data_IF_672682842502
#
_entry.id   IF_672682842502
#
_cell.length_a   1.000
_cell.length_b   1.000
_cell.length_c   1.000
_cell.angle_alpha   90.00
_cell.angle_beta   90.00
_cell.angle_gamma   90.00
#
_symmetry.space_group_name_H-M   'P 1'
#
loop_
_entity.id
_entity.type
_entity.pdbx_description
1 polymer ?
#
# COMPACT_ATOMS: atom_id res chain seq x y z
N UNK A 1 -3.89 37.71 0.20
CA UNK A 1 -4.36 38.97 -0.35
C UNK A 1 -4.30 39.15 -2.09
N UNK A 2 -5.69 38.91 -2.62
CA UNK A 2 -5.75 39.37 -3.83
C UNK A 2 -7.21 39.61 -3.97
N UNK A 3 -7.50 40.51 -3.89
CA UNK A 3 -9.05 40.95 -3.96
C UNK A 3 -9.77 41.11 -5.66
N UNK A 4 -10.50 40.51 -6.02
CA UNK A 4 -11.42 40.63 -7.68
C UNK A 4 -12.56 41.02 -7.39
N UNK A 5 -12.50 42.39 -7.81
CA UNK A 5 -13.64 43.29 -7.36
C UNK A 5 -14.85 42.87 -8.36
N UNK A 6 -16.08 43.00 -8.38
CA UNK A 6 -17.60 42.82 -8.98
C UNK A 6 -17.85 44.18 -8.70
N UNK A 7 -18.70 44.01 -10.41
CA UNK A 7 -19.63 45.04 -10.50
C UNK A 7 -19.82 45.30 -12.67
N UNK A 8 -20.98 44.58 -12.28
CA UNK A 8 -22.21 45.23 -12.91
C UNK A 8 -22.08 45.92 -14.67
N UNK A 9 -22.79 45.76 -14.98
CA UNK A 9 -23.77 46.64 -16.15
C UNK A 9 -24.72 46.06 -16.64
N UNK A 10 -25.83 46.98 -16.62
CA UNK A 10 -27.22 46.92 -16.87
C UNK A 10 -27.59 47.69 -17.95
N UNK A 11 -28.21 47.02 -18.64
CA UNK A 11 -29.21 48.33 -19.54
C UNK A 11 -29.13 48.66 -20.56
N UNK A 12 -30.36 48.25 -21.89
CA UNK A 12 -30.71 48.89 -22.62
C UNK A 12 -32.07 48.35 -22.80
N UNK A 13 -33.30 48.49 -22.78
CA UNK A 13 -34.44 48.28 -23.26
C UNK A 13 -35.36 49.03 -24.04
N UNK A 14 -36.16 48.53 -24.87
CA UNK A 14 -37.63 49.34 -25.68
C UNK A 14 -37.30 50.15 -26.55
N UNK A 15 -37.59 49.44 -27.76
CA UNK A 15 -39.12 50.05 -28.48
C UNK A 15 -39.88 49.18 -29.59
N UNK A 16 -41.17 49.36 -29.83
CA UNK A 16 -42.07 48.41 -29.72
C UNK A 16 -42.83 48.82 -31.02
N UNK A 17 -43.29 47.48 -32.09
CA UNK A 17 -44.49 46.90 -32.90
C UNK A 17 -44.40 47.85 -34.34
N UNK A 18 -45.17 46.57 -34.94
CA UNK A 18 -45.80 46.52 -35.77
C UNK A 18 -45.64 47.13 -37.15
N UNK A 19 -45.98 46.23 -38.71
CA UNK A 19 -47.15 45.58 -39.28
C UNK A 19 -46.95 44.83 -40.76
N UNK A 20 -47.85 44.09 -41.18
CA UNK A 20 -47.71 42.89 -42.33
C UNK A 20 -46.77 42.08 -42.35
N UNK A 21 -46.88 40.24 -42.56
CA UNK A 21 -48.50 40.10 -43.29
C UNK A 21 -48.57 39.25 -44.44
N UNK A 22 -48.24 37.99 -44.29
CA UNK A 22 -48.85 37.16 -45.25
C UNK A 22 -49.25 35.37 -44.77
N UNK A 23 -50.14 35.00 -44.91
CA UNK A 23 -51.09 33.93 -44.61
C UNK A 23 -50.46 32.91 -44.97
N UNK A 24 -49.91 31.74 -44.84
CA UNK A 24 -50.29 30.59 -45.25
C UNK A 24 -50.93 29.38 -44.20
N UNK A 25 -52.51 29.02 -45.29
CA UNK A 25 -52.69 28.18 -44.12
C UNK A 25 -52.22 26.44 -44.54
N UNK A 26 -52.07 25.88 -43.13
CA UNK A 26 -52.10 24.57 -43.20
C UNK A 26 -52.71 23.93 -42.32
N UNK A 27 -53.91 23.03 -42.56
CA UNK A 27 -54.78 22.48 -41.85
C UNK A 27 -54.65 21.52 -40.82
N UNK A 28 -55.15 21.53 -39.67
CA UNK A 28 -55.08 20.30 -39.15
C UNK A 28 -55.73 19.00 -38.94
N UNK A 29 -55.22 17.95 -39.09
CA UNK A 29 -56.04 16.93 -38.59
C UNK A 29 -54.70 15.94 -37.34
N UNK A 30 -55.31 16.23 -36.71
CA UNK A 30 -54.85 15.37 -35.57
C UNK A 30 -55.00 14.14 -35.71
N UNK A 31 -54.58 13.08 -35.54
CA UNK A 31 -53.94 11.77 -35.62
C UNK A 31 -53.57 11.51 -34.72
N UNK A 32 -53.62 10.26 -33.66
CA UNK A 32 -53.14 10.34 -32.18
C UNK A 32 -52.46 9.19 -32.80
N UNK A 33 -51.39 8.85 -32.89
CA UNK A 33 -50.41 7.82 -33.54
C UNK A 33 -49.29 7.28 -32.28
N UNK A 34 -50.03 6.74 -30.90
CA UNK A 34 -49.68 5.99 -30.01
C UNK A 34 -48.95 5.34 -31.28
N UNK A 35 -47.35 5.69 -31.03
CA UNK A 35 -46.31 4.71 -31.70
C UNK A 35 -45.28 5.00 -30.71
N UNK A 36 -44.94 4.47 -29.48
CA UNK A 36 -44.39 3.64 -28.32
C UNK A 36 -43.77 2.77 -29.69
N UNK A 37 -42.64 2.48 -30.07
CA UNK A 37 -42.12 1.52 -30.57
C UNK A 37 -41.25 0.80 -29.03
N UNK A 38 -42.22 0.10 -28.74
CA UNK A 38 -41.38 -0.89 -27.46
C UNK A 38 -40.12 -1.27 -27.50
N UNK A 39 -39.03 -1.13 -27.36
CA UNK A 39 -37.34 -1.22 -27.86
C UNK A 39 -37.95 -2.45 -26.58
N UNK A 40 -37.55 -3.69 -27.41
CA UNK A 40 -37.81 -5.09 -26.54
C UNK A 40 -36.49 -5.06 -25.32
N UNK A 41 -36.82 -5.28 -24.05
CA UNK A 41 -35.26 -5.26 -23.53
C UNK A 41 -34.60 -6.27 -23.62
N UNK A 42 -33.49 -5.86 -24.20
CA UNK A 42 -32.23 -6.98 -24.55
C UNK A 42 -31.83 -7.18 -23.40
N UNK A 43 -31.40 -8.48 -23.08
CA UNK A 43 -30.76 -9.13 -22.15
C UNK A 43 -29.09 -9.16 -22.30
N UNK A 44 -28.14 -8.98 -21.84
CA UNK A 44 -26.49 -8.94 -21.94
C UNK A 44 -26.12 -9.49 -20.96
N UNK A 45 -26.00 -11.33 -20.49
CA UNK A 45 -25.00 -11.94 -19.43
C UNK A 45 -23.65 -11.39 -19.13
N UNK A 46 -23.30 -11.47 -17.86
CA UNK A 46 -22.20 -11.20 -17.67
C UNK A 46 -20.96 -11.47 -18.17
N UNK A 47 -21.30 -12.82 -17.56
CA UNK A 47 -20.23 -13.73 -18.70
C UNK A 47 -20.24 -13.75 -20.09
N UNK A 48 -21.02 -13.07 -21.22
CA UNK A 48 -20.65 -12.52 -22.31
C UNK A 48 -19.46 -11.41 -22.78
N UNK A 49 -19.32 -10.68 -21.65
CA UNK A 49 -18.61 -9.77 -21.68
C UNK A 49 -16.96 -10.05 -21.41
N UNK A 50 -16.21 -9.63 -22.27
CA UNK A 50 -14.73 -9.90 -21.60
C UNK A 50 -14.44 -10.06 -20.06
N UNK A 51 -14.48 -11.52 -19.92
CA UNK A 51 -13.62 -11.59 -18.02
C UNK A 51 -12.39 -11.82 -18.44
N UNK A 52 -11.60 -11.47 -19.63
CA UNK A 52 -10.43 -11.28 -19.34
C UNK A 52 -9.74 -10.09 -18.65
N UNK A 53 -10.87 -9.18 -18.49
CA UNK A 53 -10.69 -7.92 -17.89
C UNK A 53 -11.26 -7.77 -16.22
N UNK A 54 -11.95 -8.60 -15.74
CA UNK A 54 -12.28 -8.96 -14.92
C UNK A 54 -10.99 -9.59 -13.59
N UNK A 55 -10.52 -8.86 -12.93
CA UNK A 55 -9.38 -9.11 -11.38
C UNK A 55 -10.49 -10.30 -10.87
N UNK A 56 -9.34 -11.45 -10.37
CA UNK A 56 -9.71 -12.16 -9.52
C UNK A 56 -7.87 -12.04 -8.34
N UNK A 57 -8.54 -12.70 -6.82
CA UNK A 57 -6.99 -12.52 -6.19
C UNK A 57 -7.00 -13.84 -6.48
N UNK A 58 -7.21 -14.67 -6.44
CA UNK A 58 -6.99 -16.18 -6.87
C UNK A 58 -7.84 -16.49 -7.77
N UNK A 59 -7.06 -17.91 -8.95
CA UNK A 59 -7.75 -18.48 -9.91
C UNK A 59 -8.11 -17.39 -11.37
N UNK A 60 -9.41 -17.68 -11.89
CA UNK A 60 -9.49 -16.88 -13.38
C UNK A 60 -11.29 -16.60 -12.92
N UNK A 61 -11.67 -15.76 -13.86
CA UNK A 61 -13.37 -15.73 -12.95
C UNK A 61 -13.65 -16.32 -14.59
N UNK A 62 -14.86 -17.13 -14.24
CA UNK A 62 -15.08 -17.84 -15.05
C UNK A 62 -17.00 -17.80 -15.55
N UNK A 63 -17.25 -17.70 -16.89
CA UNK A 63 -18.44 -17.61 -17.34
C UNK A 63 -19.23 -18.86 -17.10
N UNK A 64 -20.37 -18.78 -16.71
CA UNK A 64 -21.59 -19.89 -16.32
C UNK A 64 -20.84 -21.24 -15.24
N UNK A 65 -19.77 -20.70 -14.15
CA UNK A 65 -19.08 -22.10 -13.63
C UNK A 65 -18.35 -20.89 -12.51
N UNK A 66 -17.85 -21.76 -11.80
CA UNK A 66 -17.32 -21.24 -10.34
C UNK A 66 -16.10 -20.99 -10.66
N UNK A 67 -15.21 -20.27 -9.63
CA UNK A 67 -13.63 -19.76 -10.45
C UNK A 67 -12.88 -21.49 -10.30
N UNK A 68 -13.33 -21.83 -9.53
CA UNK A 68 -13.07 -23.45 -9.42
C UNK A 68 -13.56 -24.77 -10.82
N UNK A 69 -14.26 -24.27 -11.92
CA UNK A 69 -14.72 -24.80 -12.90
C UNK A 69 -15.87 -25.49 -12.76
N UNK A 70 -16.79 -25.45 -11.54
CA UNK A 70 -17.83 -26.39 -11.23
C UNK A 70 -19.15 -25.96 -11.33
N UNK A 71 -20.29 -26.04 -10.98
CA UNK A 71 -21.80 -25.39 -11.63
C UNK A 71 -21.89 -24.22 -10.21
N UNK A 72 -22.60 -23.08 -10.48
CA UNK A 72 -22.79 -21.97 -9.59
C UNK A 72 -23.61 -22.50 -8.38
N UNK A 73 -23.42 -22.45 -6.80
CA UNK A 73 -24.17 -22.91 -6.12
C UNK A 73 -24.02 -21.86 -4.84
N UNK A 74 -24.97 -21.55 -4.58
CA UNK A 74 -24.93 -20.54 -3.15
C UNK A 74 -26.43 -20.78 -2.52
N UNK A 75 -25.58 -21.52 -1.07
CA UNK A 75 -26.77 -21.46 0.10
C UNK A 75 -27.85 -22.69 -0.39
N UNK A 76 -27.38 -23.45 -1.21
CA UNK A 76 -28.22 -25.00 -1.47
C UNK A 76 -28.72 -24.45 -2.76
N UNK A 77 -28.76 -23.45 -3.58
CA UNK A 77 -29.08 -23.25 -4.70
C UNK A 77 -28.64 -22.66 -5.72
N UNK A 78 -29.02 -23.81 -6.61
CA UNK A 78 -28.21 -23.86 -8.05
C UNK A 78 -28.63 -23.12 -9.06
N UNK A 79 -27.59 -22.28 -10.06
CA UNK A 79 -27.72 -21.28 -11.12
C UNK A 79 -27.21 -21.72 -12.35
N UNK A 80 -27.82 -21.47 -13.26
CA UNK A 80 -27.28 -22.07 -14.68
C UNK A 80 -26.61 -21.05 -15.61
N UNK A 81 -26.39 -19.77 -15.02
CA UNK A 81 -25.32 -18.73 -16.03
C UNK A 81 -25.13 -17.91 -14.42
N UNK A 82 -24.32 -17.24 -14.77
CA UNK A 82 -23.40 -16.31 -14.14
C UNK A 82 -22.08 -16.02 -14.14
N UNK A 83 -21.24 -15.52 -13.39
CA UNK A 83 -19.99 -14.93 -13.40
C UNK A 83 -19.16 -15.98 -11.80
N UNK A 84 -18.30 -16.91 -11.70
CA UNK A 84 -17.19 -17.50 -10.85
C UNK A 84 -16.23 -16.49 -10.58
N UNK A 85 -15.64 -16.02 -9.50
CA UNK A 85 -14.76 -15.56 -8.92
C UNK A 85 -14.00 -15.65 -8.02
N UNK A 86 -13.01 -14.64 -7.29
CA UNK A 86 -12.70 -15.04 -6.10
C UNK A 86 -12.03 -13.78 -5.74
N UNK A 87 -12.30 -13.44 -4.35
CA UNK A 87 -11.87 -11.92 -3.76
C UNK A 87 -10.43 -12.02 -3.73
N UNK A 88 -9.67 -10.69 -3.92
CA UNK A 88 -10.32 -9.54 -4.67
C UNK A 88 -9.91 -9.51 -5.77
N UNK A 89 -11.51 -9.28 -6.32
CA UNK A 89 -12.47 -9.39 -7.62
C UNK A 89 -12.81 -7.91 -8.02
N UNK A 90 -12.17 -7.44 -9.24
CA UNK A 90 -12.68 -6.00 -9.87
C UNK A 90 -13.52 -6.23 -10.91
N UNK A 91 -14.13 -5.88 -11.86
CA UNK A 91 -14.64 -5.31 -12.78
C UNK A 91 -15.18 -4.37 -13.56
N UNK A 92 -14.69 -3.38 -14.36
CA UNK A 92 -15.02 -2.44 -15.23
C UNK A 92 -15.52 -2.45 -16.13
N UNK A 93 -17.18 -1.98 -16.77
CA UNK A 93 -17.83 -1.87 -17.66
C UNK A 93 -18.20 -0.75 -17.86
N UNK A 94 -18.32 -0.35 -19.16
CA UNK A 94 -18.67 1.04 -19.95
C UNK A 94 -19.91 0.71 -20.24
N UNK A 95 -20.59 1.97 -20.04
CA UNK A 95 -22.42 1.73 -20.28
C UNK A 95 -22.27 2.98 -21.33
N UNK A 96 -23.85 2.90 -21.80
CA UNK A 96 -23.69 3.69 -22.90
C UNK A 96 -25.14 5.28 -22.24
N UNK A 97 -25.20 5.15 -21.21
CA UNK A 97 -26.40 5.75 -20.54
C UNK A 97 -27.45 5.47 -20.93
N UNK A 98 -27.81 4.68 -21.33
CA UNK A 98 -29.09 4.11 -21.76
C UNK A 98 -29.11 2.68 -20.90
N UNK A 99 -28.56 1.75 -20.89
CA UNK A 99 -28.58 0.55 -19.72
C UNK A 99 -29.25 0.98 -18.60
N UNK A 100 -30.13 0.28 -18.65
CA UNK A 100 -31.49 0.65 -17.58
C UNK A 100 -30.98 0.24 -15.85
N UNK A 101 -30.91 -0.62 -15.96
CA UNK A 101 -30.69 -1.73 -15.09
C UNK A 101 -29.19 -3.12 -15.02
N UNK A 102 -29.05 -3.31 -14.04
CA UNK A 102 -27.86 -4.54 -13.57
C UNK A 102 -28.72 -5.15 -12.70
N UNK A 103 -29.02 -6.85 -12.64
CA UNK A 103 -29.43 -7.98 -11.88
C UNK A 103 -28.67 -9.11 -11.35
N UNK A 104 -28.22 -9.66 -10.21
CA UNK A 104 -27.45 -10.60 -10.24
C UNK A 104 -28.25 -11.21 -8.87
N UNK A 105 -27.94 -12.44 -8.39
CA UNK A 105 -27.69 -13.29 -7.44
C UNK A 105 -25.98 -13.49 -6.55
N UNK A 106 -25.67 -12.98 -5.65
CA UNK A 106 -24.79 -12.50 -5.03
C UNK A 106 -24.53 -13.49 -3.54
N UNK A 107 -23.28 -14.32 -3.94
CA UNK A 107 -22.30 -14.66 -2.83
C UNK A 107 -21.96 -15.64 -2.28
N UNK A 108 -21.61 -16.40 -1.60
CA UNK A 108 -19.79 -17.28 -1.27
C UNK A 108 -20.34 -18.82 -2.17
N UNK A 109 -19.53 -19.32 -2.77
CA UNK A 109 -19.85 -20.55 -3.43
C UNK A 109 -19.99 -21.75 -2.77
N UNK A 110 -20.87 -22.58 -2.75
CA UNK A 110 -20.70 -23.60 -1.95
C UNK A 110 -19.84 -24.20 -2.08
N UNK A 111 -18.97 -24.42 -2.81
CA UNK A 111 -17.85 -25.76 -3.00
C UNK A 111 -16.69 -25.13 -1.97
N UNK A 112 -17.01 -24.21 -1.27
CA UNK A 112 -16.11 -23.84 -0.15
C UNK A 112 -16.26 -24.41 1.09
N UNK A 113 -17.43 -25.03 1.06
CA UNK A 113 -17.94 -25.76 2.30
C UNK A 113 -18.31 -25.10 3.47
N UNK A 114 -18.83 -23.93 3.19
CA UNK A 114 -19.11 -22.97 3.88
C UNK A 114 -17.99 -21.88 4.69
N UNK A 115 -16.85 -22.01 4.24
CA UNK A 115 -16.02 -21.48 4.37
C UNK A 115 -15.86 -19.76 3.49
N UNK A 116 -15.15 -19.36 3.87
CA UNK A 116 -14.89 -17.46 3.12
C UNK A 116 -16.22 -16.52 3.70
N UNK A 117 -15.31 -15.26 3.43
CA UNK A 117 -16.37 -14.31 4.07
C UNK A 117 -15.69 -13.18 2.63
N UNK A 118 -16.97 -12.54 2.46
CA UNK A 118 -16.63 -11.54 1.15
C UNK A 118 -17.99 -10.62 1.06
N UNK A 119 -17.57 -9.49 0.55
CA UNK A 119 -18.59 -8.36 0.19
C UNK A 119 -18.64 -7.97 -1.19
N UNK A 120 -19.84 -8.45 -1.77
CA UNK A 120 -20.16 -7.37 -3.34
C UNK A 120 -20.84 -6.14 -3.10
N UNK A 121 -20.11 -5.18 -3.67
CA UNK A 121 -20.38 -3.84 -4.11
C UNK A 121 -20.65 -3.53 -5.63
N UNK A 122 -21.15 -2.94 -5.68
CA UNK A 122 -22.18 -2.12 -6.55
C UNK A 122 -21.52 -0.67 -7.20
N UNK A 123 -20.84 -0.43 -8.17
CA UNK A 123 -20.71 1.40 -8.28
C UNK A 123 -20.99 1.75 -9.28
N UNK A 124 -21.43 2.35 -9.67
CA UNK A 124 -22.26 3.66 -10.93
C UNK A 124 -21.38 5.23 -10.75
N UNK A 125 -20.22 5.37 -11.60
CA UNK A 125 -20.04 6.34 -12.16
C UNK A 125 -18.98 7.13 -10.47
N UNK A 126 -18.56 5.89 -9.94
CA UNK A 126 -17.91 6.11 -8.73
C UNK A 126 -18.84 5.86 -7.17
N UNK A 127 -20.23 5.93 -7.78
CA UNK A 127 -20.96 5.85 -6.61
C UNK A 127 -21.60 4.95 -6.26
N UNK A 128 -21.40 4.68 -4.82
CA UNK A 128 -22.15 3.24 -4.42
C UNK A 128 -23.71 2.69 -4.62
N UNK A 129 -23.92 2.53 -5.34
CA UNK A 129 -25.30 1.53 -6.00
C UNK A 129 -25.73 0.44 -4.87
N UNK A 130 -24.87 -0.66 -4.58
CA UNK A 130 -25.38 -2.11 -3.88
C UNK A 130 -23.73 -1.79 -2.86
N UNK A 131 -24.37 -2.91 -1.63
CA UNK A 131 -23.23 -3.19 -1.01
C UNK A 131 -24.18 -4.40 -0.36
N UNK A 132 -23.17 -5.64 -0.57
CA UNK A 132 -24.04 -6.43 -0.09
C UNK A 132 -24.04 -7.28 1.79
N UNK A 133 -23.28 -5.84 2.36
CA UNK A 133 -22.52 -6.31 3.57
C UNK A 133 -21.56 -7.65 3.60
N UNK A 134 -20.91 -8.24 4.42
CA UNK A 134 -20.83 -9.49 4.53
C UNK A 134 -21.47 -10.43 4.55
N UNK A 135 -20.89 -11.20 3.46
CA UNK A 135 -21.98 -12.50 3.46
C UNK A 135 -20.54 -13.65 3.68
N UNK A 136 -21.14 -14.53 4.09
CA UNK A 136 -20.64 -15.96 4.47
C UNK A 136 -21.04 -17.44 3.72
N UNK A 137 -20.19 -17.95 3.81
CA UNK A 137 -19.98 -19.31 3.32
C UNK A 137 -21.57 -19.99 4.06
N UNK A 138 -22.78 -20.96 3.00
CA UNK A 138 -23.92 -21.28 3.65
C UNK A 138 -24.56 -20.20 3.75
N UNK A 139 -24.78 -19.12 3.75
CA UNK A 139 -25.67 -18.03 3.55
C UNK A 139 -26.77 -17.94 2.18
N UNK A 140 -27.80 -17.36 1.97
CA UNK A 140 -28.53 -17.98 0.61
C UNK A 140 -27.87 -16.93 0.05
N UNK A 141 -28.42 -16.65 -1.26
CA UNK A 141 -27.91 -15.85 -2.13
C UNK A 141 -28.50 -14.59 -1.75
N UNK A 142 -27.89 -13.22 -1.76
CA UNK A 142 -28.28 -12.10 -1.58
C UNK A 142 -28.93 -10.91 -3.33
N UNK A 143 -30.19 -10.84 -3.30
CA UNK A 143 -30.43 -10.44 -4.72
C UNK A 143 -29.94 -8.55 -4.89
N UNK A 144 -28.72 -8.54 -6.12
CA UNK A 144 -28.31 -7.22 -6.74
C UNK A 144 -29.85 -6.99 -7.63
N UNK A 145 -30.27 -5.68 -7.51
CA UNK A 145 -31.22 -5.04 -8.72
C UNK A 145 -30.45 -3.67 -8.83
N UNK A 146 -30.08 -3.03 -9.40
CA UNK A 146 -29.58 -1.46 -9.59
C UNK A 146 -30.18 -0.41 -10.57
N UNK A 147 -30.13 0.29 -10.36
CA UNK A 147 -31.11 0.74 -11.55
C UNK A 147 -29.46 1.89 -12.24
N UNK A 148 -29.81 1.20 -13.66
CA UNK A 148 -28.24 2.20 -14.59
C UNK A 148 -29.06 3.25 -15.19
N UNK A 149 -29.92 3.86 -15.27
CA UNK A 149 -30.33 4.97 -16.47
C UNK A 149 -29.05 6.19 -16.10
N UNK A 150 -28.24 6.38 -17.35
CA UNK A 150 -27.81 7.48 -16.96
C UNK A 150 -25.88 7.11 -16.46
N UNK A 151 -25.88 6.39 -15.68
CA UNK A 151 -24.74 5.63 -15.33
C UNK A 151 -24.02 5.62 -16.69
N UNK A 152 -22.68 5.79 -16.28
CA UNK A 152 -21.60 5.69 -18.01
C UNK A 152 -20.17 4.56 -17.54
N UNK A 153 -20.36 4.46 -16.27
CA UNK A 153 -19.10 3.44 -15.56
C UNK A 153 -19.68 2.47 -14.81
N UNK A 154 -20.02 1.52 -14.82
CA UNK A 154 -20.27 0.39 -13.44
C UNK A 154 -18.95 0.02 -12.87
N UNK A 155 -18.88 -0.23 -11.80
CA UNK A 155 -17.67 -1.02 -10.89
C UNK A 155 -18.16 -2.14 -10.46
N UNK A 156 -18.10 -3.17 -10.24
CA UNK A 156 -18.83 -4.90 -10.00
C UNK A 156 -17.52 -5.34 -9.03
N UNK A 157 -17.51 -5.18 -7.75
CA UNK A 157 -16.47 -5.30 -6.89
C UNK A 157 -16.97 -6.79 -5.90
N UNK A 158 -15.97 -7.60 -5.46
CA UNK A 158 -15.46 -8.18 -4.47
C UNK A 158 -15.01 -7.97 -3.61
N UNK A 159 -14.83 -8.23 -2.29
CA UNK A 159 -13.58 -7.93 -1.55
C UNK A 159 -13.36 -8.82 -0.49
N UNK A 160 -12.15 -9.22 0.01
CA UNK A 160 -11.72 -10.20 1.51
C UNK A 160 -12.93 -9.19 2.63
N UNK A 161 -13.32 -9.53 3.90
CA UNK A 161 -14.05 -9.07 4.99
C UNK A 161 -12.86 -8.73 5.83
N UNK A 162 -11.46 -8.53 5.54
CA UNK A 162 -10.10 -8.09 6.65
C UNK A 162 -9.50 -9.43 7.22
N UNK A 163 -10.12 -10.57 6.61
CA UNK A 163 -9.64 -11.89 7.14
C UNK A 163 -8.86 -12.28 6.31
N UNK A 164 -8.20 -12.05 5.11
CA UNK A 164 -7.69 -13.04 4.18
C UNK A 164 -8.65 -13.19 3.03
N UNK A 165 -7.78 -13.94 2.05
CA UNK A 165 -9.06 -14.00 1.01
C UNK A 165 -8.98 -15.95 1.16
N UNK A 166 -8.68 -16.77 1.91
CA UNK A 166 -8.71 -18.07 1.86
C UNK A 166 -10.51 -18.13 2.01
N UNK A 167 -10.88 -19.12 0.67
CA UNK A 167 -11.93 -19.56 0.25
C UNK A 167 -13.08 -18.58 0.16
N UNK A 168 -12.42 -17.19 -0.47
CA UNK A 168 -13.56 -16.68 -0.70
C UNK A 168 -13.83 -16.22 -2.23
N UNK A 169 -14.27 -17.58 -2.20
CA UNK A 169 -15.20 -18.09 -3.98
C UNK A 169 -16.54 -17.67 -4.16
N UNK A 170 -16.62 -16.37 -4.95
CA UNK A 170 -17.83 -15.48 -4.79
C UNK A 170 -18.26 -15.71 -6.48
N UNK A 171 -19.31 -15.64 -5.98
CA UNK A 171 -20.56 -15.87 -7.39
C UNK A 171 -21.50 -14.70 -7.73
N UNK A 172 -21.32 -14.10 -8.91
CA UNK A 172 -22.40 -13.06 -9.43
C UNK A 172 -23.20 -13.74 -10.09
N UNK A 173 -24.27 -15.09 -9.56
CA UNK A 173 -25.60 -15.66 -10.09
C UNK A 173 -26.35 -15.25 -11.35
N UNK A 174 -26.64 -15.31 -12.67
CA UNK A 174 -27.78 -14.85 -13.06
C UNK A 174 -27.56 -13.55 -12.92
N UNK A 175 -26.20 -12.89 -13.27
CA UNK A 175 -26.17 -11.44 -13.70
C UNK A 175 -26.22 -11.17 -14.79
N UNK A 176 -26.63 -10.01 -14.86
CA UNK A 176 -27.40 -9.07 -16.42
C UNK A 176 -27.32 -7.80 -16.35
N UNK A 177 -27.42 -7.21 -17.91
CA UNK A 177 -28.27 -5.91 -17.49
C UNK A 177 -29.21 -5.88 -19.17
N UNK A 178 -30.20 -5.22 -18.42
CA UNK A 178 -31.19 -4.87 -19.00
C UNK A 178 -30.93 -3.20 -19.61
N UNK A 179 -30.69 -4.05 -21.36
CA UNK A 179 -29.70 -2.31 -22.37
C UNK A 179 -31.35 -2.22 -23.35
N UNK A 180 -31.33 -0.91 -23.11
CA UNK A 180 -32.02 -0.15 -24.32
C UNK A 180 -31.30 1.03 -25.06
N UNK A 181 -29.96 0.12 -25.06
CA UNK A 181 -28.91 0.98 -26.45
C UNK A 181 -28.19 0.06 -26.41
N UNK A 182 -26.39 0.35 -26.63
CA UNK A 182 -25.31 -0.40 -26.91
C UNK A 182 -25.16 -0.68 -25.86
N UNK A 183 -24.36 -2.45 -26.29
CA UNK A 183 -24.09 -3.57 -25.33
C UNK A 183 -22.99 -3.24 -24.46
N UNK A 184 -23.13 -3.52 -22.94
CA UNK A 184 -22.10 -2.82 -21.75
C UNK A 184 -20.57 -3.18 -22.74
N UNK A 185 -19.83 -2.81 -22.48
CA UNK A 185 -18.31 -3.25 -22.92
C UNK A 185 -17.50 -3.21 -21.76
N UNK A 186 -17.12 -4.36 -21.04
CA UNK A 186 -15.57 -4.54 -20.73
C UNK A 186 -14.33 -3.47 -20.65
N UNK A 187 -13.97 -3.27 -19.73
CA UNK A 187 -12.55 -2.25 -20.14
C UNK A 187 -11.11 -2.70 -19.42
N UNK A 188 -10.19 -2.85 -19.31
CA UNK A 188 -9.02 -2.94 -18.03
C UNK A 188 -9.27 -1.81 -16.75
N UNK A 189 -8.88 -2.32 -15.96
CA UNK A 189 -8.96 -1.48 -14.57
C UNK A 189 -8.32 -0.27 -14.91
N UNK A 190 -8.99 0.75 -14.66
CA UNK A 190 -8.28 1.96 -14.92
C UNK A 190 -7.29 1.90 -13.84
N UNK A 191 -5.68 2.28 -14.80
CA UNK A 191 -4.83 2.73 -13.67
C UNK A 191 -5.01 3.82 -13.08
N UNK A 192 -4.92 4.40 -12.04
CA UNK A 192 -4.97 5.54 -11.43
C UNK A 192 -3.78 6.24 -11.92
N UNK A 193 -4.46 7.64 -11.90
CA UNK A 193 -3.42 8.52 -13.39
C UNK A 193 -2.57 8.79 -12.65
N UNK A 194 -1.64 8.76 -13.18
CA UNK A 194 0.11 9.15 -13.09
C UNK A 194 -0.16 10.65 -12.15
N UNK A 195 0.06 10.72 -10.85
CA UNK A 195 0.21 11.95 -10.55
C UNK A 195 1.60 12.73 -11.03
N UNK A 196 1.39 13.71 -12.00
CA UNK A 196 2.50 14.62 -12.11
C UNK A 196 3.79 14.76 -10.37
N UNK A 197 5.38 14.12 -10.95
CA UNK A 197 5.68 14.47 -9.36
C UNK A 197 5.82 15.96 -9.13
N UNK A 198 5.24 16.36 -8.29
CA UNK A 198 5.27 17.81 -7.70
C UNK A 198 6.22 17.50 -6.47
N UNK A 199 7.28 18.73 -6.75
CA UNK A 199 8.55 18.84 -5.87
C UNK A 199 8.46 20.19 -5.79
N UNK A 200 7.65 20.20 -4.55
CA UNK A 200 7.72 21.52 -3.65
C UNK A 200 8.79 21.59 -2.94
N UNK A 201 9.94 21.10 -2.53
CA UNK A 201 11.85 21.80 -2.49
C UNK A 201 12.13 22.03 -3.14
N UNK A 202 13.18 23.19 -3.13
CA UNK A 202 13.80 23.61 -3.93
C UNK A 202 15.04 22.58 -3.84
N UNK A 203 16.23 22.77 -4.90
CA UNK A 203 17.13 21.70 -5.27
C UNK A 203 18.21 22.35 -4.11
N UNK A 204 19.06 21.50 -3.52
CA UNK A 204 20.17 21.97 -2.76
C UNK A 204 21.28 22.71 -3.58
N UNK A 205 21.51 23.66 -3.00
CA UNK A 205 22.73 24.69 -3.31
C UNK A 205 24.19 23.82 -4.28
N UNK A 206 25.23 24.12 -4.60
CA UNK A 206 26.42 23.45 -5.19
C UNK A 206 27.23 23.48 -3.94
N UNK A 207 27.20 24.12 -3.01
CA UNK A 207 28.18 24.17 -2.35
C UNK A 207 27.71 23.23 -1.16
N UNK A 208 28.79 22.44 -0.46
CA UNK A 208 28.61 21.58 0.83
C UNK A 208 27.63 22.49 1.88
N UNK A 209 26.57 21.28 2.39
CA UNK A 209 25.46 21.76 3.62
C UNK A 209 25.40 20.58 4.55
N UNK A 210 25.93 20.50 5.59
CA UNK A 210 25.91 19.31 6.43
C UNK A 210 24.17 19.02 7.34
N UNK A 211 24.14 18.30 7.10
CA UNK A 211 22.55 18.27 7.86
C UNK A 211 22.51 16.94 8.49
N UNK A 212 21.45 16.53 8.87
CA UNK A 212 20.99 15.87 10.23
C UNK A 212 20.85 16.37 11.26
N UNK A 213 21.18 15.38 12.30
CA UNK A 213 21.24 15.82 14.17
C UNK A 213 22.44 16.39 14.29
N UNK A 214 22.21 17.24 15.58
CA UNK A 214 23.38 17.69 15.88
C UNK A 214 24.17 16.78 17.41
N UNK A 215 23.42 16.04 17.49
CA UNK A 215 23.50 15.07 18.95
C UNK A 215 23.70 13.58 18.22
N UNK A 216 24.19 12.70 18.91
CA UNK A 216 24.00 11.50 18.32
C UNK A 216 24.29 10.22 19.92
N UNK A 217 23.47 9.11 20.39
CA UNK A 217 23.40 8.63 21.73
C UNK A 217 24.17 7.06 20.99
N UNK A 218 25.24 6.89 22.06
CA UNK A 218 25.76 5.38 21.61
C UNK A 218 26.03 4.64 23.00
N UNK A 219 25.62 3.38 22.86
CA UNK A 219 25.93 3.26 24.01
C UNK A 219 28.06 2.87 24.15
N UNK A 220 28.31 2.37 25.37
CA UNK A 220 29.63 2.28 25.85
C UNK A 220 30.43 1.01 24.90
N UNK A 221 31.23 0.98 24.12
CA UNK A 221 31.98 -0.28 23.61
C UNK A 221 31.24 -0.59 22.54
N UNK A 222 29.94 -0.58 21.97
CA UNK A 222 29.61 -0.88 20.90
C UNK A 222 29.87 -0.59 19.68
N UNK A 223 29.91 -1.43 18.21
CA UNK A 223 29.85 -0.76 16.92
C UNK A 223 29.65 0.28 16.61
N UNK A 224 30.15 1.18 16.20
CA UNK A 224 29.73 2.64 15.87
C UNK A 224 29.52 2.70 13.50
N UNK A 225 28.52 2.93 13.21
CA UNK A 225 28.45 3.44 11.74
C UNK A 225 27.75 5.02 11.62
N UNK A 226 28.31 5.75 10.76
CA UNK A 226 27.76 6.92 10.74
C UNK A 226 27.69 7.63 9.61
N UNK A 227 26.99 7.76 8.48
CA UNK A 227 26.96 8.59 7.40
C UNK A 227 26.94 10.04 7.53
N UNK A 228 27.72 10.94 6.98
CA UNK A 228 27.78 12.72 7.60
C UNK A 228 26.43 12.83 6.43
N UNK A 229 25.20 13.11 6.59
CA UNK A 229 24.43 13.91 5.88
C UNK A 229 25.04 14.89 5.47
N UNK A 230 25.07 15.01 3.97
CA UNK A 230 25.49 16.25 3.90
C UNK A 230 24.89 16.63 2.17
N UNK A 231 24.35 17.62 1.69
CA UNK A 231 23.91 18.22 0.43
C UNK A 231 25.35 18.77 -0.30
N UNK A 232 25.35 18.91 -1.70
CA UNK A 232 25.91 20.01 -2.40
C UNK A 232 26.04 18.73 -3.87
N UNK A 233 26.88 20.02 -4.19
CA UNK A 233 27.82 19.16 -5.44
C UNK A 233 28.84 17.88 -5.12
N UNK A 234 28.93 16.65 -5.15
CA UNK A 234 29.98 15.78 -5.48
C UNK A 234 31.22 15.95 -6.67
N UNK A 235 32.37 15.60 -6.57
CA UNK A 235 32.83 14.88 -5.07
C UNK A 235 33.09 16.07 -3.77
N UNK A 236 32.45 15.35 -2.65
CA UNK A 236 32.79 16.35 -1.65
C UNK A 236 34.13 15.52 -0.94
N UNK A 237 34.91 16.05 -0.53
CA UNK A 237 35.84 15.50 0.76
C UNK A 237 35.34 16.22 1.91
N UNK A 238 35.42 14.79 2.81
CA UNK A 238 34.81 15.03 4.66
C UNK A 238 36.21 15.35 5.36
N UNK A 239 36.22 16.24 6.73
CA UNK A 239 37.38 15.84 7.91
C UNK A 239 36.28 15.86 9.08
N UNK A 240 37.19 15.52 9.79
CA UNK A 240 36.40 14.98 11.22
C UNK A 240 37.91 15.34 11.97
N UNK A 241 37.21 16.76 13.13
CA UNK A 241 38.58 16.77 14.31
C UNK A 241 38.23 16.56 15.20
N UNK A 242 38.76 16.04 16.52
CA UNK A 242 38.39 15.53 18.27
C UNK A 242 37.70 14.04 17.78
N UNK A 243 37.73 13.40 16.72
CA UNK A 243 36.95 12.01 16.51
C UNK A 243 37.67 10.84 17.85
N UNK A 244 36.60 10.36 18.52
CA UNK A 244 36.93 9.48 19.87
C UNK A 244 38.20 8.16 19.43
N UNK A 245 39.34 8.14 19.81
CA UNK A 245 39.93 7.20 19.72
C UNK A 245 39.19 5.65 19.42
N UNK A 246 39.44 4.70 18.54
CA UNK A 246 38.95 3.86 17.47
C UNK A 246 37.58 4.08 16.86
N UNK A 247 37.52 5.00 16.18
CA UNK A 247 36.80 5.90 15.74
C UNK A 247 37.34 6.61 14.42
N UNK A 248 37.01 6.05 13.23
CA UNK A 248 37.40 6.57 11.95
C UNK A 248 36.66 6.83 10.71
N UNK A 249 37.55 8.38 9.53
CA UNK A 249 36.24 8.88 8.82
C UNK A 249 36.98 8.41 7.55
N UNK A 250 36.04 7.71 6.83
CA UNK A 250 36.43 7.76 5.01
C UNK A 250 35.96 8.81 4.55
N UNK A 251 37.48 10.25 4.45
CA UNK A 251 37.27 10.93 3.64
C UNK A 251 36.75 11.30 2.04
N UNK A 252 36.40 10.13 1.50
CA UNK A 252 35.88 10.26 0.15
C UNK A 252 33.98 10.33 0.26
N UNK A 253 33.67 9.22 1.46
CA UNK A 253 32.23 8.47 1.54
C UNK A 253 31.74 9.29 3.05
N UNK A 254 32.49 10.30 3.99
CA UNK A 254 32.10 11.06 5.13
C UNK A 254 31.13 9.72 5.71
N UNK A 255 31.96 8.41 5.99
CA UNK A 255 31.08 7.32 6.85
C UNK A 255 31.97 7.61 8.10
N UNK A 256 31.82 7.62 9.16
CA UNK A 256 32.33 7.44 10.48
C UNK A 256 32.00 6.00 10.81
N UNK A 257 33.11 4.80 11.34
CA UNK A 257 33.17 3.62 11.48
C UNK A 257 34.13 3.23 12.51
N UNK A 258 33.95 2.54 13.24
CA UNK A 258 34.52 2.01 14.52
C UNK A 258 33.77 1.40 16.10
N UNK A 259 34.22 1.79 16.81
CA UNK A 259 33.74 1.33 18.34
C UNK A 259 33.82 2.81 19.17
N UNK A 260 32.66 2.63 20.03
CA UNK A 260 32.19 3.97 20.95
C UNK A 260 33.04 3.93 21.51
N UNK A 261 33.79 4.60 22.91
CA UNK A 261 34.56 5.08 23.68
C UNK A 261 34.04 3.80 24.81
N UNK A 262 34.32 3.31 25.72
CA UNK A 262 34.12 2.81 26.74
C UNK A 262 33.60 3.25 28.00
N UNK A 263 34.34 4.58 28.03
CA UNK A 263 34.27 5.84 29.04
C UNK A 263 33.02 6.48 29.06
N UNK A 264 31.75 6.64 29.73
CA UNK A 264 30.66 7.62 29.45
C UNK A 264 31.01 9.04 29.15
N UNK A 265 30.84 9.89 28.57
CA UNK A 265 30.54 11.14 28.64
C UNK A 265 30.48 11.37 27.25
N UNK A 266 30.15 12.94 26.75
CA UNK A 266 30.19 13.39 25.58
C UNK A 266 31.66 14.42 24.97
N UNK A 267 31.27 14.29 23.64
CA UNK A 267 32.71 14.41 22.93
C UNK A 267 31.84 15.29 21.78
N UNK A 268 32.57 16.30 21.52
CA UNK A 268 32.36 17.07 20.45
C UNK A 268 32.88 16.98 19.21
N UNK A 269 32.88 16.55 18.45
CA UNK A 269 33.22 16.11 17.02
C UNK A 269 33.09 17.51 16.16
N UNK A 270 33.77 17.83 15.00
CA UNK A 270 34.25 19.09 14.38
C UNK A 270 34.28 18.45 12.91
N UNK A 271 33.19 18.43 12.29
CA UNK A 271 32.55 17.54 11.04
C UNK A 271 32.85 18.88 10.00
N UNK A 272 33.61 18.58 9.05
CA UNK A 272 33.51 19.48 7.97
C UNK A 272 33.83 18.83 6.48
N UNK A 273 32.78 19.70 5.19
CA UNK A 273 32.49 19.04 3.94
C UNK A 273 33.23 20.13 3.16
N UNK A 274 33.48 20.05 2.07
CA UNK A 274 34.73 20.80 1.04
C UNK A 274 34.07 20.11 -0.39
N UNK A 275 33.47 21.36 -1.40
CA UNK A 275 33.95 20.49 -2.62
C UNK A 275 34.39 21.75 -3.26
N UNK A 276 34.09 22.03 -4.47
CA UNK A 276 34.90 23.45 -5.56
C UNK A 276 33.55 24.67 -5.15
N UNK A 277 32.90 24.40 -4.76
CA UNK A 277 32.08 25.61 -4.74
C UNK A 277 31.90 25.94 -2.94
N UNK A 278 32.49 25.33 -2.40
CA UNK A 278 32.74 25.72 -1.08
C UNK A 278 32.61 24.59 0.53
N UNK A 279 32.98 25.10 1.49
CA UNK A 279 32.72 24.16 2.52
C UNK A 279 31.65 24.95 3.56
N UNK A 280 31.48 23.36 4.36
CA UNK A 280 30.39 24.02 5.18
C UNK A 280 31.02 23.14 6.55
N UNK A 281 31.22 23.68 7.44
CA UNK A 281 31.85 22.89 9.46
C UNK A 281 30.54 23.16 10.24
N UNK A 282 30.34 22.10 10.86
CA UNK A 282 29.60 21.85 11.88
C UNK A 282 30.06 21.19 13.26
N UNK A 283 29.63 21.45 14.37
CA UNK A 283 30.04 20.81 15.70
C UNK A 283 29.01 19.49 15.90
N UNK A 284 28.91 18.47 16.41
CA UNK A 284 28.54 16.95 15.83
C UNK A 284 28.65 16.29 17.76
N UNK A 285 27.88 16.57 18.57
CA UNK A 285 28.13 15.89 19.61
C UNK A 285 28.09 14.71 19.91
N UNK A 286 29.02 13.84 20.09
CA UNK A 286 28.57 12.54 20.77
C UNK A 286 28.44 11.99 21.84
N UNK A 287 27.63 11.19 22.65
CA UNK A 287 26.77 11.37 24.09
C UNK A 287 27.09 9.95 24.07
N UNK A 288 28.63 8.86 24.78
CA UNK A 288 28.30 8.06 25.45
C UNK A 288 27.76 7.61 26.55
N UNK A 289 26.60 6.63 26.49
CA UNK A 289 25.68 6.68 27.42
C UNK A 289 24.59 5.55 27.30
N UNK A 290 24.00 5.66 28.36
CA UNK A 290 22.08 4.29 28.11
C UNK A 290 21.61 4.78 27.01
N UNK A 291 21.55 6.24 26.85
CA UNK A 291 20.40 6.61 25.54
C UNK A 291 20.61 6.66 24.09
N UNK A 292 19.89 5.58 23.23
CA UNK A 292 20.35 5.90 21.66
C UNK A 292 19.05 6.76 21.89
N UNK A 293 18.97 7.12 20.92
CA UNK A 293 17.83 8.35 19.82
C UNK A 293 17.64 9.61 20.09
N UNK A 294 18.66 9.80 20.32
CA UNK A 294 18.64 11.47 21.22
C UNK A 294 17.96 12.64 19.94
N UNK A 295 17.66 11.75 18.56
CA UNK A 295 17.08 12.56 18.17
C UNK A 295 15.92 11.68 17.43
N UNK A 296 14.58 12.20 16.52
CA UNK A 296 13.93 11.02 16.01
C UNK A 296 14.36 10.18 14.99
N UNK A 297 13.94 8.79 14.67
CA UNK A 297 15.18 7.83 14.23
C UNK A 297 14.43 8.28 12.63
N UNK A 298 15.18 8.09 11.19
CA UNK A 298 14.75 8.87 10.20
C UNK A 298 14.63 7.80 9.54
N UNK A 299 14.16 7.09 8.46
CA UNK A 299 14.52 5.74 7.57
C UNK A 299 13.20 5.64 6.65
N UNK A 300 13.17 4.81 6.21
CA UNK A 300 12.20 3.87 5.69
C UNK A 300 11.78 2.23 6.19
N UNK A 301 10.80 1.80 5.74
CA UNK A 301 9.88 0.72 6.23
C UNK A 301 9.48 -0.12 5.24
N UNK A 302 9.65 -1.48 4.87
CA UNK A 302 9.24 -2.33 4.00
C UNK A 302 7.75 -2.54 3.90
N UNK A 303 6.97 -2.19 4.98
CA UNK A 303 5.36 -2.82 5.32
C UNK A 303 4.73 -2.57 4.26
N UNK A 304 4.31 -1.03 3.84
CA UNK A 304 3.48 -0.46 2.82
C UNK A 304 4.14 -0.57 1.51
N UNK A 305 4.80 -0.94 1.58
CA UNK A 305 5.41 -0.69 -0.54
C UNK A 305 5.12 -2.61 -0.77
N UNK A 306 5.70 -3.41 0.28
CA UNK A 306 5.90 -4.53 0.05
C UNK A 306 4.61 -5.56 0.48
N UNK A 307 4.27 -5.58 2.03
CA UNK A 307 3.99 -6.35 2.78
C UNK A 307 4.40 -7.93 2.94
N UNK A 308 3.59 -8.30 2.48
CA UNK A 308 4.03 -10.43 2.67
C UNK A 308 4.88 -10.56 1.83
N UNK A 309 5.31 -9.74 0.70
CA UNK A 309 6.11 -10.22 -0.13
C UNK A 309 7.71 -9.56 -0.43
N UNK A 310 8.04 -8.46 1.00
CA UNK A 310 9.79 -8.56 1.28
C UNK A 310 10.27 -9.71 0.75
N UNK A 311 11.84 -9.14 0.33
CA UNK A 311 12.92 -9.78 0.08
C UNK A 311 14.15 -9.38 -0.07
N UNK A 312 15.26 -10.47 0.45
CA UNK A 312 16.53 -9.54 0.68
C UNK A 312 16.95 -8.60 -0.28
N UNK A 313 16.59 -8.16 -1.81
CA UNK A 313 16.45 -7.56 -3.10
C UNK A 313 15.98 -6.32 -2.79
N UNK A 314 14.85 -6.39 -2.13
CA UNK A 314 13.83 -5.66 -2.08
C UNK A 314 14.81 -4.06 -1.08
N UNK A 315 15.32 -4.88 -0.23
CA UNK A 315 16.48 -4.24 1.22
C UNK A 315 17.59 -3.59 0.54
N UNK A 316 18.20 -4.15 -0.22
CA UNK A 316 19.30 -3.51 -0.93
C UNK A 316 18.87 -2.94 -2.13
N UNK A 317 17.68 -2.92 -2.76
CA UNK A 317 16.98 -1.76 -3.64
C UNK A 317 16.96 -0.54 -3.15
N UNK A 318 16.10 -0.75 -1.61
CA UNK A 318 15.92 0.30 -0.80
C UNK A 318 16.97 1.53 -0.46
N UNK A 319 18.29 0.45 0.00
CA UNK A 319 19.66 0.97 0.53
C UNK A 319 19.82 2.39 -0.66
N UNK A 320 19.98 1.43 -1.73
CA UNK A 320 20.06 2.13 -2.72
C UNK A 320 19.88 3.46 -3.39
N UNK A 321 17.97 3.39 -3.02
CA UNK A 321 17.21 4.37 -3.94
C UNK A 321 17.05 5.48 -2.18
N UNK A 322 17.87 5.21 -1.18
CA UNK A 322 17.91 6.38 0.01
C UNK A 322 19.12 7.03 -0.44
N UNK A 323 20.05 6.22 -0.94
CA UNK A 323 21.36 7.06 -1.23
C UNK A 323 21.34 8.17 -2.64
N UNK A 324 20.58 7.70 -4.05
CA UNK A 324 20.34 7.95 -5.22
C UNK A 324 19.21 8.93 -4.98
N UNK A 325 17.77 9.09 -4.00
CA UNK A 325 17.85 10.13 -4.23
C UNK A 325 18.00 11.06 -2.95
N UNK A 326 18.65 11.20 -2.51
CA UNK A 326 19.68 12.22 -1.46
C UNK A 326 18.84 11.49 -0.08
N UNK A 327 17.84 11.22 0.09
CA UNK A 327 17.46 11.05 1.54
C UNK A 327 18.52 10.73 2.46
N UNK A 328 19.60 10.32 1.95
CA UNK A 328 20.45 10.07 2.93
C UNK A 328 21.35 11.28 2.85
N UNK A 329 21.53 12.05 2.58
CA UNK A 329 22.10 13.31 2.53
C UNK A 329 21.14 14.10 3.16
N UNK A 330 19.92 13.94 3.93
CA UNK A 330 18.90 14.28 4.57
C UNK A 330 18.94 14.31 6.12
N UNK A 331 19.83 12.82 6.27
CA UNK A 331 19.59 11.96 7.47
C UNK A 331 18.65 10.89 7.54
N UNK A 332 17.93 10.29 6.35
CA UNK A 332 17.49 9.14 6.77
C UNK A 332 18.14 7.83 6.67
N UNK A 333 18.68 7.08 7.39
CA UNK A 333 19.70 6.16 7.94
C UNK A 333 19.49 5.33 8.53
N UNK A 334 17.98 4.29 8.63
CA UNK A 334 17.18 3.46 8.89
C UNK A 334 16.66 2.92 7.85
N UNK A 335 16.91 1.31 7.18
CA UNK A 335 16.34 0.93 6.36
C UNK A 335 15.74 -0.73 7.06
N UNK A 336 14.62 -0.56 7.19
CA UNK A 336 14.01 -1.61 8.46
C UNK A 336 12.70 -2.57 7.35
N UNK A 337 12.97 -4.26 7.79
CA UNK A 337 12.37 -4.84 7.49
C UNK A 337 11.08 -5.09 8.16
N UNK A 338 10.02 -5.46 7.98
CA UNK A 338 9.12 -5.54 8.66
C UNK A 338 8.80 -6.72 8.69
N UNK A 339 7.46 -7.00 9.37
CA UNK A 339 6.61 -8.97 9.02
C UNK A 339 7.37 -9.49 7.99
N UNK A 340 7.16 -10.95 7.82
CA UNK A 340 7.24 -11.67 6.98
C UNK A 340 8.94 -12.21 6.48
N UNK A 341 9.63 -11.32 7.03
CA UNK A 341 11.20 -12.36 7.09
C UNK A 341 11.61 -13.33 7.67
N UNK A 342 11.09 -14.23 8.44
CA UNK A 342 10.76 -15.45 9.25
C UNK A 342 10.10 -16.38 8.84
N UNK A 343 10.02 -17.82 9.29
CA UNK A 343 9.12 -18.61 8.50
C UNK A 343 7.90 -18.61 8.86
N UNK A 344 6.93 -19.17 7.91
CA UNK A 344 5.53 -19.12 8.66
C UNK A 344 4.86 -20.05 9.18
N UNK A 345 3.53 -20.23 9.31
CA UNK A 345 3.40 -21.40 10.46
C UNK A 345 3.00 -22.46 8.54
N UNK A 346 3.49 -23.56 9.08
CA UNK A 346 4.02 -24.55 8.38
C UNK A 346 5.06 -24.68 7.63
N UNK A 347 5.80 -23.59 7.88
CA UNK A 347 7.29 -23.67 6.98
C UNK A 347 8.63 -23.95 8.16
N UNK A 348 8.18 -25.46 8.81
CA UNK A 348 9.46 -26.14 10.06
C UNK A 348 10.43 -26.28 9.34
N UNK A 349 11.58 -26.13 10.34
CA UNK A 349 11.82 -25.85 11.58
C UNK A 349 11.99 -24.60 11.49
N UNK A 350 11.25 -23.62 12.58
CA UNK A 350 11.51 -22.21 12.25
C UNK A 350 12.92 -21.82 13.20
N UNK A 351 13.53 -22.51 13.67
CA UNK A 351 14.61 -22.28 14.86
C UNK A 351 16.18 -23.07 14.71
N UNK A 352 16.81 -22.54 15.17
CA UNK A 352 18.19 -23.18 15.10
C UNK A 352 18.13 -23.93 15.79
N UNK A 353 19.19 -25.01 16.00
CA UNK A 353 19.75 -25.58 17.03
C UNK A 353 19.95 -25.07 18.64
N UNK A 354 20.48 -23.48 18.39
CA UNK A 354 20.48 -22.76 19.35
C UNK A 354 18.97 -22.14 20.09
N UNK A 355 17.69 -22.40 19.54
CA UNK A 355 16.54 -22.12 19.64
C UNK A 355 16.44 -20.80 19.08
N UNK A 356 17.46 -20.37 18.21
CA UNK A 356 17.37 -18.84 17.40
C UNK A 356 16.43 -18.73 16.57
N UNK A 357 15.56 -18.23 15.89
CA UNK A 357 14.98 -17.64 15.17
C UNK A 357 15.60 -17.82 13.63
N UNK A 358 14.93 -18.55 12.81
CA UNK A 358 15.73 -18.86 11.25
C UNK A 358 14.47 -17.74 10.11
N UNK A 359 15.71 -17.04 9.18
CA UNK A 359 14.95 -16.33 8.35
C UNK A 359 14.00 -17.70 7.34
N UNK A 360 13.66 -16.74 6.15
CA UNK A 360 12.74 -17.70 5.52
C UNK A 360 13.47 -17.76 4.23
N UNK A 361 12.98 -18.46 2.67
CA UNK A 361 13.77 -18.37 2.07
C UNK A 361 14.03 -17.05 0.86
N UNK A 362 13.26 -15.96 1.30
CA UNK A 362 12.87 -14.68 0.88
C UNK A 362 14.42 -14.04 1.42
N UNK A 363 15.61 -14.30 2.14
CA UNK A 363 16.20 -13.67 2.98
C UNK A 363 17.45 -14.97 3.20
N UNK A 364 17.83 -15.79 1.82
CA UNK A 364 18.74 -16.48 2.11
C UNK A 364 20.19 -16.05 2.60
N UNK A 365 20.53 -14.74 2.44
CA UNK A 365 22.16 -13.95 2.90
C UNK A 365 21.83 -13.09 3.70
N UNK A 366 20.79 -13.06 4.94
CA UNK A 366 20.62 -12.04 5.64
C UNK A 366 21.80 -11.22 6.48
N UNK A 367 22.91 -11.90 6.38
CA UNK A 367 24.07 -11.27 6.88
C UNK A 367 24.75 -10.21 5.69
N UNK A 368 24.89 -10.45 4.36
CA UNK A 368 25.27 -10.19 3.50
C UNK A 368 24.24 -8.81 3.02
N UNK A 369 22.71 -8.76 3.40
CA UNK A 369 22.21 -7.46 3.69
C UNK A 369 22.08 -6.87 4.36
N UNK A 370 22.36 -6.70 5.22
CA UNK A 370 22.84 -5.83 6.57
C UNK A 370 24.88 -5.63 6.11
N UNK A 371 25.28 -6.48 5.91
CA UNK A 371 26.61 -5.43 5.56
C UNK A 371 26.86 -4.83 4.37
N UNK A 372 25.96 -4.87 3.15
CA UNK A 372 25.35 -4.23 2.55
C UNK A 372 24.82 -2.70 2.32
N UNK A 373 24.28 -2.53 3.63
CA UNK A 373 23.23 -1.82 4.30
C UNK A 373 24.06 -0.97 5.10
N UNK A 374 25.13 -1.52 5.64
CA UNK A 374 25.90 -0.72 6.30
C UNK A 374 27.21 -0.20 5.67
N UNK A 375 27.59 -0.61 4.43
CA UNK A 375 28.77 -0.55 3.69
C UNK A 375 28.48 1.00 2.92
N UNK A 376 27.19 1.25 2.87
CA UNK A 376 26.51 2.84 2.48
C UNK A 376 26.31 3.98 3.87
N UNK A 377 26.74 3.08 4.92
CA UNK A 377 26.60 4.11 6.27
C UNK A 377 25.72 3.95 6.74
N UNK A 378 24.06 3.27 5.99
CA UNK A 378 23.08 3.26 6.55
C UNK A 378 22.59 2.41 7.85
N UNK A 379 21.70 1.89 8.56
CA UNK A 379 21.55 1.17 9.60
C UNK A 379 20.43 0.18 8.94
N UNK A 380 20.74 -1.08 9.74
CA UNK A 380 19.28 -2.29 8.97
C UNK A 380 18.58 -2.28 10.30
N UNK A 381 17.10 -2.49 9.84
CA UNK A 381 16.30 -2.82 11.06
C UNK A 381 15.23 -3.82 10.92
N UNK A 382 14.96 -4.64 11.43
CA UNK A 382 14.40 -5.91 12.05
C UNK A 382 13.38 -5.68 12.74
N UNK A 383 11.96 -6.64 12.86
CA UNK A 383 11.16 -6.63 13.23
C UNK A 383 10.62 -7.92 13.93
N UNK A 384 9.66 -8.32 14.59
CA UNK A 384 9.60 -9.77 15.70
C UNK A 384 8.14 -9.26 16.89
N UNK A 385 7.87 -10.04 17.29
CA UNK A 385 6.80 -9.75 18.45
C UNK A 385 6.95 -10.69 20.22
N UNK A 386 6.27 -10.29 21.04
CA UNK A 386 6.45 -11.25 21.87
C UNK A 386 5.60 -12.25 22.34
N UNK A 387 4.67 -12.38 21.21
CA UNK A 387 3.31 -13.55 21.00
C UNK A 387 4.01 -14.56 20.33
N UNK A 388 3.52 -15.88 20.13
CA UNK A 388 3.89 -16.74 19.49
C UNK A 388 4.06 -16.58 18.26
N UNK A 389 3.24 -16.02 17.31
CA UNK A 389 2.98 -15.83 16.11
C UNK A 389 2.96 -13.74 15.89
N UNK A 390 4.06 -13.14 14.35
CA UNK A 390 3.66 -11.67 14.29
C UNK A 390 2.30 -11.92 13.67
N UNK A 391 1.84 -10.29 13.85
CA UNK A 391 0.23 -10.20 12.89
C UNK A 391 0.69 -10.79 11.67
N UNK A 392 1.58 -11.18 11.38
CA UNK A 392 0.96 -12.00 9.66
C UNK A 392 1.26 -13.28 9.95
N UNK A 393 1.01 -14.26 10.71
CA UNK A 393 1.45 -15.09 11.18
C UNK A 393 2.65 -15.83 11.15
N UNK A 394 3.86 -15.60 10.95
CA UNK A 394 5.06 -15.97 10.91
C UNK A 394 5.60 -16.36 12.51
N UNK A 395 6.41 -16.80 12.80
CA UNK A 395 7.32 -17.52 13.63
C UNK A 395 7.81 -16.25 14.96
N UNK A 396 7.28 -15.46 15.84
CA UNK A 396 7.75 -14.57 16.55
C UNK A 396 8.40 -14.97 18.06
N UNK A 397 8.91 -14.04 18.71
CA UNK A 397 10.13 -14.34 19.37
C UNK A 397 9.74 -14.81 20.81
N UNK A 398 8.60 -15.29 21.41
CA UNK A 398 8.02 -15.14 22.89
C UNK A 398 9.09 -16.94 23.36
N UNK A 399 9.31 -16.61 24.41
CA UNK A 399 10.02 -17.69 25.06
C UNK A 399 11.66 -18.04 24.27
N UNK A 400 11.64 -17.04 23.31
CA UNK A 400 12.96 -17.11 22.91
C UNK A 400 13.98 -15.96 22.91
N UNK A 401 13.61 -14.94 23.40
CA UNK A 401 13.96 -13.45 23.15
C UNK A 401 15.45 -13.20 23.82
N UNK A 402 15.91 -13.62 24.54
CA UNK A 402 17.66 -13.73 24.38
C UNK A 402 17.96 -14.44 23.33
N UNK A 403 17.80 -15.51 22.76
CA UNK A 403 18.36 -16.58 21.62
C UNK A 403 18.32 -15.32 20.83
N UNK A 404 16.75 -14.51 20.52
CA UNK A 404 16.94 -14.13 18.93
C UNK A 404 17.48 -13.00 19.38
N UNK A 405 17.58 -12.29 20.50
CA UNK A 405 18.10 -10.76 20.51
C UNK A 405 19.74 -11.22 19.96
N UNK A 406 20.46 -11.96 21.18
CA UNK A 406 21.76 -12.18 20.53
C UNK A 406 21.93 -12.48 18.84
N UNK A 407 21.02 -13.60 18.24
CA UNK A 407 21.01 -13.84 16.71
C UNK A 407 20.95 -12.17 16.03
N UNK A 408 20.09 -11.53 16.26
CA UNK A 408 19.78 -10.26 16.08
C UNK A 408 21.23 -9.26 15.90
N UNK A 409 21.70 -9.51 17.08
CA UNK A 409 22.61 -8.74 17.24
C UNK A 409 24.35 -9.51 16.48
N UNK A 410 24.12 -10.89 16.73
CA UNK A 410 25.25 -11.44 15.72
C UNK A 410 25.19 -11.17 13.83
N UNK A 411 23.99 -10.87 13.66
CA UNK A 411 23.40 -10.54 12.09
C UNK A 411 23.93 -9.25 12.10
N UNK A 412 24.11 -8.19 13.03
CA UNK A 412 24.66 -6.73 12.90
C UNK A 412 23.29 -5.74 13.01
N UNK A 413 21.69 -6.34 13.39
CA UNK A 413 20.81 -5.02 13.40
C UNK A 413 21.34 -4.26 14.44
N UNK A 414 20.52 -2.99 14.12
CA UNK A 414 20.73 -1.83 14.64
C UNK A 414 19.20 -1.20 15.67
N UNK A 415 18.39 -1.52 14.99
CA UNK A 415 17.13 -1.44 15.38
C UNK A 415 16.12 -2.73 15.48
N UNK A 416 15.57 -2.77 16.47
CA UNK A 416 14.09 -3.66 16.43
C UNK A 416 12.65 -2.98 16.44
N UNK A 417 12.00 -3.21 15.96
CA UNK A 417 10.12 -2.95 15.83
C UNK A 417 10.00 -4.23 16.17
N UNK A 418 9.37 -4.53 17.58
CA UNK A 418 8.88 -5.37 18.28
C UNK A 418 6.72 -5.11 18.36
N UNK A 419 6.15 -5.99 18.07
CA UNK A 419 4.66 -5.39 17.72
C UNK A 419 3.52 -6.30 18.78
N UNK A 420 2.49 -6.16 18.97
CA UNK A 420 1.61 -6.89 20.17
C UNK A 420 0.65 -8.23 19.75
N UNK A 421 1.21 -8.62 18.37
CA UNK A 421 0.13 -9.27 18.10
C UNK A 421 0.32 -10.62 18.61
N UNK A 422 -0.69 -11.51 18.43
CA UNK A 422 -0.48 -12.57 19.55
C UNK A 422 -0.39 -12.60 20.83
N UNK A 423 0.41 -11.28 21.45
CA UNK A 423 0.44 -11.64 22.63
C UNK A 423 -0.21 -11.56 23.51
N UNK A 424 -1.50 -10.81 23.14
CA UNK A 424 -2.73 -10.99 24.39
C UNK A 424 -3.21 -11.82 24.61
N UNK A 425 -3.22 -13.38 23.95
CA UNK A 425 -3.58 -14.45 24.42
C UNK A 425 -2.51 -15.15 25.40
N UNK A 426 -0.98 -14.61 25.45
CA UNK A 426 -0.44 -15.16 26.08
C UNK A 426 -0.59 -14.36 27.43
N UNK A 427 -0.55 -12.93 27.31
CA UNK A 427 -1.02 -12.09 28.84
C UNK A 427 -2.36 -12.39 29.26
N UNK A 428 -3.18 -13.19 28.65
CA UNK A 428 -4.51 -12.91 29.21
C UNK A 428 -5.82 -11.96 28.98
N UNK A 429 -5.47 -10.84 28.64
CA UNK A 429 -5.93 -9.49 28.14
C UNK A 429 -5.49 -8.53 27.57
N UNK A 430 -6.09 -7.18 27.21
CA UNK A 430 -5.68 -6.34 26.23
C UNK A 430 -6.20 -5.10 26.99
N UNK A 431 -5.90 -4.97 28.37
CA UNK A 431 -6.52 -4.14 29.18
C UNK A 431 -4.98 -3.02 29.49
N UNK A 432 -4.64 -2.22 30.11
CA UNK A 432 -3.23 -1.58 30.50
C UNK A 432 -2.73 -2.72 30.88
N UNK A 433 -2.90 -3.22 31.92
CA UNK A 433 -2.53 -3.83 33.26
C UNK A 433 -1.58 -5.22 32.63
N UNK A 434 -2.31 -6.11 31.36
CA UNK A 434 -1.82 -7.49 30.61
C UNK A 434 -0.99 -6.80 29.33
N UNK A 435 -0.87 -5.04 29.58
CA UNK A 435 -0.03 -4.62 27.98
C UNK A 435 1.12 -4.15 28.52
N UNK A 436 1.55 -4.00 30.08
CA UNK A 436 3.17 -3.51 30.56
C UNK A 436 3.68 -4.67 31.30
#
# INVERSE_FOLDING_TARGET
MLNVDYGQLEGVRSMLRNLWGVSILFTAFLVFGDGAAAYAEELVRLGELDLSKMSSGWGKPLADKTVTDKTISIGGQTFEHGVGTHAESLFYVKLDGKTERFRAQVGVDDATNGRGTVRFQVYGDGKRLFDSRTMKGGQKAKTVDVPLAGVRYLTLMVTSNGDGIDFDHADWAQAEFVVAGDKPLALDIPKPPVEERIILTPKPGPQPKINGPKVYGARPGQPFIYRIPCTGTRPIQFAAANLPQGMELDAATGIITGRVPKERGETVVTIEARNEHGSDLRPFKLVVGDMVALTPPMGWNSWYIHYTHVTEEHMRNAADVMISSGMADHGYQYVNIDDCWMKQKGDEPYRDSQGAILPNAKFPNITGMVDYIHGKGLKAGLYTGPGPWTCAGYVASYEHEQADAEKFAEWGFDFLKYDWCSYSQVAGGKDLEHLQ
#
